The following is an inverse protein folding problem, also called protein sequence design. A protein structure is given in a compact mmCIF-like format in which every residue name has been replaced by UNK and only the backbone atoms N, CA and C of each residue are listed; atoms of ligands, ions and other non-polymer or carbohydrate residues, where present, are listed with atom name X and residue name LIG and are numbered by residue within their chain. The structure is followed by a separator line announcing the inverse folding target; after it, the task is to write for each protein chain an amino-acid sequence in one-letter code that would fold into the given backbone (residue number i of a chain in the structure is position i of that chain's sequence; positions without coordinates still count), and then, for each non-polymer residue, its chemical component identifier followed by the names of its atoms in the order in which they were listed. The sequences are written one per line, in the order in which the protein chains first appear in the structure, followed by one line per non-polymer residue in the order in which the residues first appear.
data_IF_136645367422
#
_entry.id   IF_136645367422
#
_cell.length_a   1.000
_cell.length_b   1.000
_cell.length_c   1.000
_cell.angle_alpha   90.00
_cell.angle_beta   90.00
_cell.angle_gamma   90.00
#
_symmetry.space_group_name_H-M   'P 1'
#
loop_
_entity.id
_entity.type
_entity.pdbx_description
1 polymer ?
#
# COMPACT_ATOMS: atom_id res chain seq x y z
N UNK A 1 18.30 7.39 -6.42
CA UNK A 1 17.40 7.44 -5.59
C UNK A 1 16.49 6.24 -5.75
N UNK A 2 17.18 5.37 -5.06
CA UNK A 2 16.38 3.82 -5.09
C UNK A 2 14.66 3.90 -4.59
N UNK A 3 13.68 4.07 -5.51
CA UNK A 3 12.45 4.13 -5.11
C UNK A 3 12.03 2.50 -4.37
N UNK A 4 11.42 2.61 -2.97
CA UNK A 4 11.67 1.66 -2.61
C UNK A 4 9.76 1.89 -3.07
N UNK A 5 9.31 0.80 -2.35
CA UNK A 5 7.41 0.26 -2.86
C UNK A 5 7.08 -0.62 -1.71
N UNK A 6 6.20 0.15 -0.68
CA UNK A 6 5.52 -0.33 0.64
C UNK A 6 4.60 -1.12 -0.23
N UNK A 7 4.26 -2.23 -0.23
CA UNK A 7 3.03 -3.21 -0.36
C UNK A 7 2.84 -4.12 0.78
N UNK A 8 1.25 -4.22 0.44
CA UNK A 8 0.43 -4.33 1.18
C UNK A 8 -0.54 -5.75 0.18
N UNK A 9 -0.59 -6.98 0.67
CA UNK A 9 -1.19 -8.19 0.31
C UNK A 9 -1.88 -9.06 1.11
N UNK A 10 -2.97 -10.13 0.92
CA UNK A 10 -3.35 -11.37 1.49
C UNK A 10 -2.31 -11.94 1.90
N UNK A 11 -2.25 -12.58 3.31
CA UNK A 11 -1.34 -13.51 3.48
C UNK A 11 -1.57 -14.69 2.45
N UNK A 12 -2.88 -15.22 2.90
CA UNK A 12 -3.52 -16.50 2.08
C UNK A 12 -4.02 -16.02 0.52
N UNK A 13 -4.16 -16.96 -0.12
CA UNK A 13 -4.70 -16.88 -1.31
C UNK A 13 -5.78 -16.62 -1.41
N UNK A 14 -6.54 -15.52 -2.31
CA UNK A 14 -8.07 -15.37 -2.24
C UNK A 14 -8.42 -15.08 -3.91
N UNK A 15 -10.14 -15.47 -4.17
CA UNK A 15 -10.47 -15.55 -5.09
C UNK A 15 -11.07 -14.52 -5.73
N UNK A 16 -11.58 -13.49 -4.68
CA UNK A 16 -12.42 -12.12 -4.98
C UNK A 16 -11.59 -11.25 -5.04
N UNK A 17 -12.08 -10.56 -5.79
CA UNK A 17 -11.59 -9.36 -6.02
C UNK A 17 -12.81 -8.33 -5.44
N UNK A 18 -11.94 -7.11 -4.38
CA UNK A 18 -12.60 -6.92 -3.81
C UNK A 18 -11.59 -5.13 -3.41
N UNK A 19 -11.06 -5.03 -4.96
CA UNK A 19 -10.75 -3.29 -5.18
C UNK A 19 -11.59 -2.09 -5.10
N UNK A 20 -12.72 -2.71 -5.18
CA UNK A 20 -13.98 -1.76 -5.44
C UNK A 20 -13.87 -1.21 -3.80
N UNK A 21 -14.21 -1.88 -3.35
CA UNK A 21 -14.39 -2.24 -1.73
C UNK A 21 -13.31 -1.64 -1.31
N UNK A 22 -11.99 -1.89 -1.40
CA UNK A 22 -10.91 -1.26 -0.85
C UNK A 22 -10.97 0.38 -1.16
N UNK A 23 -11.29 0.40 -2.54
CA UNK A 23 -10.97 1.93 -2.88
C UNK A 23 -11.46 2.94 -2.19
N UNK A 24 -13.22 2.61 -2.15
CA UNK A 24 -13.87 2.95 -1.79
C UNK A 24 -14.20 3.92 0.41
N UNK A 25 -13.43 2.59 0.76
CA UNK A 25 -13.01 2.57 2.19
C UNK A 25 -12.12 3.57 2.61
N UNK A 26 -10.84 3.05 1.67
CA UNK A 26 -9.72 3.64 2.17
C UNK A 26 -10.21 5.83 1.52
N UNK A 27 -10.78 5.62 0.28
CA UNK A 27 -11.58 7.26 0.08
C UNK A 27 -12.19 7.63 1.21
N UNK A 28 -13.21 6.96 2.09
CA UNK A 28 -14.49 6.93 2.94
C UNK A 28 -13.25 7.79 4.19
N UNK A 29 -12.48 7.03 4.41
CA UNK A 29 -11.32 7.09 5.51
C UNK A 29 -10.13 7.90 5.59
N UNK A 30 -10.20 8.94 3.96
CA UNK A 30 -9.36 10.05 4.22
C UNK A 30 -7.85 9.29 4.12
N UNK A 31 -8.00 8.39 3.69
CA UNK A 31 -6.56 7.55 3.52
C UNK A 31 -5.63 7.87 1.89
N UNK A 32 -6.54 7.59 1.02
CA UNK A 32 -6.14 8.12 -0.48
C UNK A 32 -6.82 9.15 -0.33
N UNK A 33 -6.19 9.60 -1.58
CA UNK A 33 -6.58 11.33 -2.15
C UNK A 33 -7.61 11.14 -3.30
N UNK A 34 -7.42 12.21 -4.19
CA UNK A 34 -7.69 12.49 -5.36
C UNK A 34 -6.84 11.16 -6.48
N UNK A 35 -8.18 10.74 -7.60
CA UNK A 35 -7.62 9.85 -8.38
C UNK A 35 -6.77 10.76 -9.56
N UNK A 36 -5.56 9.68 -9.78
CA UNK A 36 -4.25 10.47 -10.48
C UNK A 36 -4.01 9.71 -11.63
N UNK A 37 -3.02 9.85 -12.91
CA UNK A 37 -2.56 9.07 -13.34
C UNK A 37 -0.81 8.95 -13.18
N UNK A 38 -0.47 7.78 -13.03
CA UNK A 38 0.97 7.33 -12.16
C UNK A 38 1.15 6.35 -13.00
N UNK A 39 2.45 6.63 -14.23
CA UNK A 39 2.91 5.87 -15.62
C UNK A 39 1.55 5.22 -15.74
N UNK A 40 0.97 5.87 -16.53
CA UNK A 40 -0.11 5.29 -17.38
C UNK A 40 -1.57 4.26 -16.32
N UNK A 41 -1.61 4.11 -15.49
CA UNK A 41 -2.16 3.35 -14.51
C UNK A 41 -2.80 4.02 -13.75
N UNK A 42 -3.84 3.77 -13.34
CA UNK A 42 -4.93 4.67 -12.08
C UNK A 42 -4.10 4.79 -10.42
N UNK A 43 -3.96 5.56 -10.04
CA UNK A 43 -3.27 5.74 -8.79
C UNK A 43 -4.02 6.51 -7.99
N UNK A 44 -3.52 6.96 -6.55
CA UNK A 44 -4.11 7.94 -5.75
C UNK A 44 -3.03 9.06 -5.00
N UNK A 45 -3.33 9.69 -5.10
CA UNK A 45 -2.05 10.92 -4.03
C UNK A 45 -2.76 10.67 -2.38
N UNK A 46 -1.51 10.81 -1.39
CA UNK A 46 -1.98 10.52 -0.35
C UNK A 46 -2.81 11.04 -0.11
N UNK A 47 -3.99 10.33 0.98
CA UNK A 47 -4.84 11.34 1.84
C UNK A 47 -4.33 11.92 3.35
N UNK A 48 -5.50 12.94 3.68
CA UNK A 48 -4.87 13.30 4.97
C UNK A 48 -4.54 12.29 5.95
N UNK A 49 -4.84 11.54 6.26
CA UNK A 49 -5.07 10.70 7.34
C UNK A 49 -3.93 9.60 6.89
N UNK A 50 -2.87 9.22 5.43
CA UNK A 50 -2.40 8.25 5.62
C UNK A 50 -1.43 8.25 6.77
N UNK A 51 -0.84 9.40 6.76
CA UNK A 51 0.47 9.21 8.15
C UNK A 51 -0.15 8.70 9.14
N UNK A 52 -1.22 8.94 10.08
CA UNK A 52 -1.73 7.85 10.94
C UNK A 52 -1.77 5.86 10.97
N UNK A 53 -1.00 5.65 9.44
CA UNK A 53 -1.58 4.25 9.22
C UNK A 53 0.33 3.51 8.89
N UNK A 54 1.22 4.10 8.91
CA UNK A 54 2.74 4.38 8.89
C UNK A 54 3.50 4.80 10.12
N UNK A 55 4.53 3.91 10.35
CA UNK A 55 5.09 4.48 11.44
C UNK A 55 6.92 4.51 10.36
N UNK A 56 7.86 5.12 11.38
CA UNK A 56 7.43 6.26 12.23
C UNK A 56 6.58 7.90 11.55
N UNK A 57 6.05 8.25 12.59
CA UNK A 57 5.08 9.31 11.91
C UNK A 57 6.09 10.59 11.53
N UNK A 58 5.83 10.58 9.96
CA UNK A 58 6.36 11.99 9.51
C UNK A 58 5.06 13.27 9.63
N UNK A 59 5.59 14.55 9.77
CA UNK A 59 4.89 16.02 9.24
C UNK A 59 4.19 15.84 8.47
N UNK A 60 2.84 16.12 8.44
CA UNK A 60 1.99 15.87 7.23
C UNK A 60 2.10 16.99 6.29
N UNK A 61 2.94 17.88 6.55
CA UNK A 61 3.42 19.03 5.56
C UNK A 61 5.04 18.47 5.03
N UNK A 62 5.56 17.31 5.26
CA UNK A 62 6.46 16.56 4.72
C UNK A 62 6.31 16.35 3.08
N UNK A 63 6.97 16.77 2.25
CA UNK A 63 6.98 16.66 0.77
C UNK A 63 6.91 15.61 0.04
N UNK A 64 6.81 14.49 1.27
CA UNK A 64 6.97 13.16 0.88
C UNK A 64 5.32 12.87 0.44
N UNK A 65 4.44 13.42 1.02
CA UNK A 65 3.04 12.96 0.83
C UNK A 65 2.62 13.56 -0.48
N UNK A 66 3.54 14.48 -1.01
CA UNK A 66 3.15 15.29 -2.51
C UNK A 66 4.03 14.01 -3.23
N UNK A 67 5.22 13.44 -2.92
CA UNK A 67 5.40 12.87 -4.58
C UNK A 67 4.86 11.25 -4.49
N UNK A 68 4.45 10.52 -3.56
CA UNK A 68 3.54 9.44 -3.08
C UNK A 68 2.31 9.27 -4.21
N UNK A 69 2.38 7.94 -4.62
CA UNK A 69 1.06 7.48 -5.67
C UNK A 69 0.26 6.37 -4.99
N UNK A 70 -0.73 6.07 -4.92
CA UNK A 70 -0.99 4.36 -4.18
C UNK A 70 -1.91 4.37 -5.18
N UNK A 71 -1.65 2.98 -5.13
CA UNK A 71 -1.81 1.61 -6.27
C UNK A 71 -3.19 0.90 -6.02
N UNK A 72 -3.91 0.67 -6.45
CA UNK A 72 -5.02 -0.87 -5.89
C UNK A 72 -5.19 -1.47 -7.04
N UNK A 73 -5.05 -2.92 -6.92
CA UNK A 73 -4.43 -3.38 -8.29
C UNK A 73 -4.89 -4.83 -7.54
N UNK A 74 -6.13 -5.68 -8.63
CA UNK A 74 -6.87 -6.87 -8.40
C UNK A 74 -5.79 -7.94 -8.46
N UNK A 75 -4.70 -7.91 -9.28
CA UNK A 75 -3.71 -8.83 -9.37
C UNK A 75 -2.31 -7.69 -9.30
N UNK A 76 -1.08 -8.36 -8.40
CA UNK A 76 0.16 -8.02 -8.41
C UNK A 76 0.52 -8.92 -7.64
N UNK A 77 1.83 -8.90 -7.29
CA UNK A 77 2.66 -9.77 -6.24
C UNK A 77 2.85 -9.08 -4.87
N UNK A 78 3.08 -9.78 -3.82
CA UNK A 78 3.13 -9.56 -2.43
C UNK A 78 4.98 -9.71 -2.09
N UNK A 79 5.38 -9.41 -1.65
CA UNK A 79 7.43 -9.68 -1.36
C UNK A 79 7.41 -9.94 -0.03
N UNK A 80 8.14 -11.07 -0.20
CA UNK A 80 8.52 -11.89 1.05
C UNK A 80 10.23 -11.49 0.96
N UNK A 81 10.68 -10.62 2.09
CA UNK A 81 11.77 -10.89 2.59
C UNK A 81 12.76 -12.19 2.84
N UNK A 82 13.42 -12.91 2.17
CA UNK A 82 14.14 -13.65 2.52
C UNK A 82 15.51 -13.47 3.45
N UNK A 83 16.41 -14.42 3.83
CA UNK A 83 17.75 -14.29 4.09
C UNK A 83 18.66 -13.69 3.23
N UNK A 84 18.38 -14.22 1.63
CA UNK A 84 19.29 -13.54 1.06
C UNK A 84 19.21 -13.52 -0.13
N UNK A 85 17.92 -13.16 -0.52
CA UNK A 85 16.91 -12.68 -1.61
C UNK A 85 15.54 -12.18 -1.42
N UNK A 86 14.82 -11.96 -2.59
CA UNK A 86 13.17 -10.93 -2.51
C UNK A 86 12.46 -12.27 -2.86
N UNK A 87 11.48 -13.01 -2.79
CA UNK A 87 10.55 -13.69 -3.09
C UNK A 87 9.35 -13.06 -3.28
N UNK A 88 8.76 -13.17 -4.88
CA UNK A 88 7.26 -12.41 -5.46
C UNK A 88 6.69 -13.38 -5.63
N UNK A 89 5.53 -13.34 -5.06
CA UNK A 89 4.50 -14.08 -4.80
C UNK A 89 3.40 -13.61 -5.78
N UNK A 90 2.49 -14.02 -6.76
CA UNK A 90 1.16 -13.41 -7.19
C UNK A 90 0.25 -13.48 -5.71
N UNK A 91 -0.46 -12.25 -5.97
CA UNK A 91 -1.39 -11.68 -4.76
C UNK A 91 -2.56 -11.25 -5.44
N UNK A 92 -3.59 -11.50 -4.70
CA UNK A 92 -5.38 -10.30 -5.36
C UNK A 92 -4.82 -9.41 -4.51
N UNK A 93 -6.18 -8.29 -4.83
CA UNK A 93 -5.78 -7.37 -3.77
C UNK A 93 -4.60 -6.20 -3.19
N UNK A 94 -4.13 -6.10 -4.13
CA UNK A 94 -2.03 -5.82 -3.95
C UNK A 94 -2.49 -4.17 -3.61
N UNK A 95 -2.28 -3.34 -2.31
CA UNK A 95 -2.19 -1.50 -2.62
C UNK A 95 -0.57 -1.59 -2.45
N UNK A 96 -0.09 -0.96 -3.53
CA UNK A 96 1.64 -0.10 -3.35
C UNK A 96 1.18 1.23 -2.96
N UNK A 97 2.14 1.69 -2.41
CA UNK A 97 3.00 3.27 -2.42
C UNK A 97 3.81 3.04 -2.93
N UNK A 98 3.84 3.52 -3.91
CA UNK A 98 5.27 3.95 -5.04
C UNK A 98 5.88 5.54 -4.36
N UNK A 99 6.96 4.87 -4.25
CA UNK A 99 7.73 6.55 -4.20
C UNK A 99 7.61 6.81 -2.56
N UNK A 100 8.11 4.93 -2.07
CA UNK A 100 8.00 5.40 -0.61
C UNK A 100 9.26 5.85 -0.10
N UNK A 101 9.29 6.18 1.15
CA UNK A 101 10.32 6.62 2.23
C UNK A 101 10.84 5.36 2.88
N UNK A 102 11.62 4.67 2.65
CA UNK A 102 12.46 3.47 3.46
C UNK A 102 12.50 3.81 5.13
N UNK A 103 12.07 4.89 5.25
CA UNK A 103 11.99 4.80 6.80
C UNK A 103 11.30 4.26 7.66
N UNK A 104 9.96 4.20 6.82
CA UNK A 104 8.63 3.39 7.44
C UNK A 104 9.02 2.08 7.96
N UNK A 105 9.02 1.24 8.89
CA UNK A 105 9.11 0.01 9.47
C UNK A 105 8.36 -0.41 9.98
N UNK A 106 6.81 -0.01 10.72
CA UNK A 106 5.41 -0.18 11.16
C UNK A 106 4.43 0.33 9.82
N UNK A 107 3.75 -0.77 10.11
CA UNK A 107 2.25 -0.84 8.65
C UNK A 107 1.31 -1.46 9.49
N UNK A 108 1.20 -1.64 10.46
CA UNK A 108 0.58 -3.04 10.90
C UNK A 108 -0.89 -1.99 11.16
N UNK A 109 -1.07 -0.87 11.27
CA UNK A 109 -2.40 -0.24 11.18
C UNK A 109 -3.49 -0.47 10.03
N UNK A 110 -2.49 -0.29 8.78
CA UNK A 110 -2.83 -0.37 7.15
C UNK A 110 -3.29 -1.97 7.35
N UNK A 111 -2.71 -2.86 7.82
CA UNK A 111 -2.82 -3.93 7.45
C UNK A 111 -4.13 -4.47 8.10
N UNK A 112 -4.42 -4.06 9.47
CA UNK A 112 -5.39 -3.93 10.24
C UNK A 112 -6.90 -3.22 9.05
N UNK A 113 -6.44 -1.79 8.53
CA UNK A 113 -7.54 -1.57 7.83
C UNK A 113 -8.19 -2.17 6.81
N UNK A 114 -7.26 -2.80 6.41
CA UNK A 114 -7.09 -3.63 5.25
C UNK A 114 -8.12 -5.12 5.31
N UNK A 115 -7.56 -5.30 6.84
CA UNK A 115 -8.53 -6.74 7.21
C UNK A 115 -9.50 -6.75 7.45
N UNK A 116 -10.05 -5.05 8.34
CA UNK A 116 -11.48 -5.09 8.12
C UNK A 116 -12.28 -4.62 6.99
N UNK A 117 -11.96 -4.47 6.18
CA UNK A 117 -12.63 -3.86 4.83
C UNK A 117 -12.65 -5.25 4.06
N UNK A 118 -11.76 -6.45 4.17
CA UNK A 118 -12.22 -7.40 3.48
C UNK A 118 -12.08 -9.04 3.99
N UNK A 119 -11.83 -8.81 5.34
CA UNK A 119 -11.84 -9.95 5.74
C UNK A 119 -10.66 -10.85 5.63
N UNK A 120 -9.76 -10.58 5.01
CA UNK A 120 -8.47 -11.32 4.90
C UNK A 120 -7.42 -11.01 5.78
N UNK A 121 -6.48 -11.80 5.78
CA UNK A 121 -5.29 -11.35 6.97
C UNK A 121 -4.56 -10.66 5.89
N UNK A 122 -4.19 -9.43 5.86
CA UNK A 122 -3.40 -9.04 5.07
C UNK A 122 -1.95 -9.01 6.09
N UNK A 123 -0.51 -8.77 4.97
CA UNK A 123 0.77 -8.24 5.49
C UNK A 123 1.43 -7.33 4.59
N UNK A 124 2.58 -6.80 4.99
CA UNK A 124 3.51 -5.66 3.96
C UNK A 124 5.15 -5.59 3.91
N UNK A 125 5.83 -5.33 3.18
CA UNK A 125 6.75 -5.62 2.59
C UNK A 125 7.36 -4.33 2.02
N UNK A 126 8.64 -4.48 1.80
CA UNK A 126 9.56 -3.41 1.19
C UNK A 126 9.77 -4.14 -0.24
N UNK A 127 9.61 -3.32 -1.04
CA UNK A 127 10.31 -4.06 -2.74
C UNK A 127 11.44 -2.48 -2.99
N UNK A 128 12.86 -3.35 -3.27
CA UNK A 128 13.31 -2.15 -3.54
C UNK A 128 13.74 -2.14 -5.05
N UNK A 129 13.62 -1.36 -5.86
CA UNK A 129 14.00 -0.87 -7.12
C UNK A 129 15.41 -0.19 -7.39
#
# INVERSE_FOLDING_TARGET
MSDYILKFWPKEDTIADKTIEIEKELTEAKIIGEKIDFWGKPAFKAGNLINEFLEPKLERTNPYFDTIAITIEANNYGVIEGAEDFEYIDRRNVISIKGGEGAFNKWHLMCKKLNAITGDEYQGGWELL
#
